data_IF_798551258396
#
_entry.id   IF_798551258396
#
_cell.length_a   1.000
_cell.length_b   1.000
_cell.length_c   1.000
_cell.angle_alpha   90.00
_cell.angle_beta   90.00
_cell.angle_gamma   90.00
#
_symmetry.space_group_name_H-M   'P 1'
#
loop_
_entity.id
_entity.type
_entity.pdbx_description
1 polymer ?
#
# COMPACT_ATOMS: atom_id res chain seq x y z
N UNK A 1 -20.72 -0.74 33.89
CA UNK A 1 -21.46 0.24 32.43
C UNK A 1 -20.19 -0.18 31.76
N UNK A 2 -19.13 0.31 31.47
CA UNK A 2 -17.98 -0.27 30.67
C UNK A 2 -18.07 -1.85 29.93
N UNK A 3 -18.09 -2.49 30.67
CA UNK A 3 -18.04 -4.02 30.17
C UNK A 3 -19.51 -4.60 29.44
N UNK A 4 -20.84 -3.74 30.07
CA UNK A 4 -22.05 -3.83 28.27
C UNK A 4 -21.71 -3.16 27.69
N UNK A 5 -20.96 -2.13 27.47
CA UNK A 5 -20.76 -1.36 26.41
C UNK A 5 -19.92 -2.31 25.53
N UNK A 6 -18.78 -2.32 26.08
CA UNK A 6 -17.85 -3.55 25.10
C UNK A 6 -18.18 -4.30 24.69
N UNK A 7 -19.06 -5.01 25.25
CA UNK A 7 -19.39 -6.19 24.91
C UNK A 7 -20.78 -6.16 23.52
N UNK A 8 -21.01 -5.09 24.00
CA UNK A 8 -22.64 -4.52 22.72
C UNK A 8 -21.42 -3.96 21.64
N UNK A 9 -20.56 -3.38 21.80
CA UNK A 9 -19.50 -2.41 20.76
C UNK A 9 -19.07 -3.79 19.96
N UNK A 10 -18.42 -5.02 20.59
CA UNK A 10 -17.59 -6.22 20.16
C UNK A 10 -19.12 -6.90 19.23
N UNK A 11 -20.22 -6.71 19.91
CA UNK A 11 -21.06 -7.90 19.21
C UNK A 11 -21.64 -7.02 17.43
N UNK A 12 -21.84 -5.66 17.75
CA UNK A 12 -22.23 -4.97 16.64
C UNK A 12 -21.00 -4.53 15.46
N UNK A 13 -19.98 -4.59 15.67
CA UNK A 13 -18.70 -4.72 14.87
C UNK A 13 -18.53 -6.84 14.37
N UNK A 14 -18.79 -7.55 15.07
CA UNK A 14 -18.82 -8.32 14.48
C UNK A 14 -20.01 -9.11 13.39
N UNK A 15 -20.81 -8.46 14.06
CA UNK A 15 -22.41 -8.17 12.77
C UNK A 15 -22.22 -7.50 11.70
N UNK A 16 -21.31 -6.37 11.95
CA UNK A 16 -20.92 -5.31 10.90
C UNK A 16 -20.04 -6.04 10.26
N UNK A 17 -19.22 -6.43 10.21
CA UNK A 17 -17.80 -7.88 9.57
C UNK A 17 -18.97 -8.75 8.65
N UNK A 18 -19.79 -9.51 9.62
CA UNK A 18 -19.98 -10.83 8.77
C UNK A 18 -20.77 -10.05 8.02
N UNK A 19 -21.76 -9.24 7.96
CA UNK A 19 -22.56 -8.15 6.84
C UNK A 19 -21.34 -7.99 5.51
N UNK A 20 -20.61 -7.26 5.76
CA UNK A 20 -19.70 -7.09 5.01
C UNK A 20 -19.18 -8.07 3.97
N UNK A 21 -18.39 -9.48 4.51
CA UNK A 21 -17.92 -10.59 4.24
C UNK A 21 -19.21 -11.51 3.70
N UNK A 22 -20.20 -11.33 3.62
CA UNK A 22 -20.77 -11.92 2.96
C UNK A 22 -21.64 -11.14 1.72
N UNK A 23 -21.01 -9.63 1.18
CA UNK A 23 -21.42 -8.54 0.08
C UNK A 23 -23.25 -8.59 0.71
N UNK A 24 -23.48 -8.32 1.77
CA UNK A 24 -25.00 -7.64 1.95
C UNK A 24 -25.03 -6.60 2.57
N UNK A 25 -23.90 -5.72 2.43
CA UNK A 25 -24.09 -4.42 2.30
C UNK A 25 -23.87 -3.60 1.08
N UNK A 26 -24.99 -2.42 0.62
CA UNK A 26 -24.74 -1.68 -0.84
C UNK A 26 -23.29 -0.55 -0.39
N UNK A 27 -23.07 -0.51 -1.19
CA UNK A 27 -21.92 0.22 -1.68
C UNK A 27 -21.81 1.31 -1.29
N UNK A 28 -23.09 2.33 -1.01
CA UNK A 28 -22.96 3.75 -0.58
C UNK A 28 -22.62 3.52 1.08
N UNK A 29 -23.67 2.64 1.70
CA UNK A 29 -23.77 2.20 2.96
C UNK A 29 -21.91 2.11 3.40
N UNK A 30 -21.28 1.70 2.60
CA UNK A 30 -19.91 0.62 2.88
C UNK A 30 -18.74 2.07 3.25
N UNK A 31 -19.40 2.92 2.18
CA UNK A 31 -18.48 4.32 1.67
C UNK A 31 -19.25 5.33 2.98
N UNK A 32 -20.51 5.09 3.48
CA UNK A 32 -20.69 6.22 4.21
C UNK A 32 -20.25 5.86 6.07
N UNK A 33 -20.19 4.56 6.27
CA UNK A 33 -19.13 4.29 7.18
C UNK A 33 -18.14 4.50 7.46
N UNK A 34 -17.22 4.03 6.30
CA UNK A 34 -15.76 4.16 5.94
C UNK A 34 -15.51 5.63 6.57
N UNK A 35 -16.28 6.73 5.76
CA UNK A 35 -15.82 8.04 5.97
C UNK A 35 -16.32 8.38 7.36
N UNK A 36 -17.09 7.77 8.25
CA UNK A 36 -17.66 8.25 9.34
C UNK A 36 -16.28 7.75 10.48
N UNK A 37 -15.43 6.70 10.15
CA UNK A 37 -14.45 6.64 10.99
C UNK A 37 -13.34 7.16 10.45
N UNK A 38 -13.01 7.52 9.39
CA UNK A 38 -12.39 8.78 8.56
C UNK A 38 -12.04 9.91 9.47
N UNK A 39 -13.61 10.12 9.66
CA UNK A 39 -13.53 11.97 10.16
C UNK A 39 -13.72 11.72 12.18
N UNK A 40 -14.12 10.15 12.09
CA UNK A 40 -13.22 10.16 13.82
C UNK A 40 -11.81 9.78 13.95
N UNK A 41 -11.05 9.19 12.98
CA UNK A 41 -9.83 9.43 12.91
C UNK A 41 -9.09 10.85 13.11
N UNK A 42 -9.62 11.94 11.94
CA UNK A 42 -9.35 13.31 11.89
C UNK A 42 -9.57 13.97 13.03
N UNK A 43 -10.52 13.96 13.68
CA UNK A 43 -11.01 14.24 14.98
C UNK A 43 -9.41 14.24 16.01
N UNK A 44 -9.60 12.79 16.23
CA UNK A 44 -8.81 12.41 16.69
C UNK A 44 -7.39 12.74 16.68
N UNK A 45 -6.89 12.99 15.64
CA UNK A 45 -5.21 13.16 15.09
C UNK A 45 -5.35 14.85 15.25
N UNK A 46 -6.26 15.55 14.51
CA UNK A 46 -5.88 17.38 15.06
C UNK A 46 -6.08 17.79 16.25
N UNK A 47 -5.35 18.71 16.84
CA UNK A 47 -5.23 19.56 17.86
C UNK A 47 -5.26 20.77 17.81
N UNK A 48 -5.98 21.03 18.73
CA UNK A 48 -6.19 22.86 18.89
C UNK A 48 -5.54 23.98 18.68
N UNK A 49 -4.24 23.92 18.49
CA UNK A 49 -3.16 24.43 18.11
C UNK A 49 -1.92 23.66 17.88
N UNK A 50 -0.80 24.53 16.98
CA UNK A 50 0.11 23.89 15.96
C UNK A 50 0.73 23.48 17.30
N UNK A 51 1.41 23.99 17.98
CA UNK A 51 2.27 23.93 18.88
C UNK A 51 1.90 22.37 19.75
N UNK A 52 0.67 21.96 19.75
CA UNK A 52 -0.12 20.89 20.50
C UNK A 52 0.19 19.48 19.44
N UNK A 53 0.21 20.05 18.06
CA UNK A 53 0.07 19.13 17.24
C UNK A 53 1.51 18.65 16.97
N UNK A 54 2.67 19.84 16.81
CA UNK A 54 4.24 19.49 16.93
C UNK A 54 4.38 18.82 18.43
N UNK A 55 4.20 19.21 19.48
CA UNK A 55 4.34 18.14 20.87
C UNK A 55 3.83 16.58 20.47
N UNK A 56 2.58 16.16 19.43
CA UNK A 56 2.17 14.96 18.95
C UNK A 56 3.03 14.11 18.22
N UNK A 57 3.72 15.15 17.38
CA UNK A 57 4.13 14.44 16.75
C UNK A 57 5.84 13.93 16.69
N UNK A 58 6.05 14.74 17.96
CA UNK A 58 7.47 14.16 18.50
C UNK A 58 7.91 13.47 19.30
N UNK A 59 6.45 13.59 20.47
CA UNK A 59 5.94 11.91 20.91
C UNK A 59 6.18 10.75 20.15
N UNK A 60 5.70 11.04 19.21
CA UNK A 60 5.27 9.87 18.25
C UNK A 60 6.21 9.45 17.63
N UNK A 61 7.18 10.66 16.97
CA UNK A 61 8.68 9.74 16.47
C UNK A 61 9.76 9.51 17.58
N UNK A 62 9.65 9.95 19.04
CA UNK A 62 10.45 9.67 19.64
C UNK A 62 10.29 7.88 20.18
N UNK A 63 8.67 7.64 20.32
CA UNK A 63 8.43 6.35 20.46
C UNK A 63 8.63 5.61 19.32
N UNK A 64 8.36 6.01 17.54
CA UNK A 64 9.12 5.07 17.18
C UNK A 64 10.91 4.61 17.07
N UNK A 65 11.41 5.86 17.56
CA UNK A 65 12.95 5.28 17.34
C UNK A 65 13.31 4.84 18.32
N UNK A 66 12.44 4.19 19.20
CA UNK A 66 12.53 3.23 20.58
C UNK A 66 12.53 2.11 20.14
N UNK A 67 11.51 1.49 19.05
CA UNK A 67 11.01 0.07 18.79
C UNK A 67 11.95 -0.25 17.43
N UNK A 68 11.70 -1.82 17.47
CA UNK A 68 12.94 -2.58 16.32
C UNK A 68 12.48 -1.88 14.94
N UNK A 69 13.18 -2.06 13.99
CA UNK A 69 13.20 -1.80 12.85
C UNK A 69 11.73 -2.07 11.77
N UNK A 70 11.43 -3.08 12.38
CA UNK A 70 10.00 -3.93 11.75
C UNK A 70 9.58 -5.23 13.35
N UNK A 71 8.32 -5.04 13.35
CA UNK A 71 7.20 -5.90 14.80
C UNK A 71 6.62 -6.85 14.00
N UNK A 72 6.73 -7.74 14.47
CA UNK A 72 5.44 -9.10 13.13
C UNK A 72 5.98 -9.28 11.97
N UNK A 73 7.06 -9.21 11.65
CA UNK A 73 7.71 -9.69 10.03
C UNK A 73 7.56 -11.01 9.76
N UNK A 74 6.91 -12.05 10.47
CA UNK A 74 6.15 -13.02 10.00
C UNK A 74 4.51 -12.94 9.65
N UNK A 75 3.74 -12.07 10.58
CA UNK A 75 2.41 -11.91 9.90
C UNK A 75 2.06 -11.53 8.30
N UNK A 76 2.85 -11.06 7.63
CA UNK A 76 2.54 -9.71 6.19
C UNK A 76 2.91 -11.27 5.37
N UNK A 77 3.76 -12.22 5.80
CA UNK A 77 3.96 -13.56 4.71
C UNK A 77 2.87 -14.15 4.52
N UNK A 78 1.69 -14.44 6.14
CA UNK A 78 0.75 -14.99 5.84
C UNK A 78 -0.79 -14.36 5.69
N UNK A 79 -0.55 -12.64 5.89
CA UNK A 79 -2.13 -12.04 5.29
C UNK A 79 -1.46 -11.23 4.50
N UNK A 80 -0.86 -11.10 3.64
CA UNK A 80 -0.73 -10.28 2.32
C UNK A 80 -0.22 -11.01 1.17
N UNK A 81 0.03 -12.24 0.99
CA UNK A 81 0.91 -12.79 -0.71
C UNK A 81 -0.45 -14.19 -0.86
N UNK A 82 -1.28 -14.68 0.41
CA UNK A 82 -1.88 -15.75 -0.51
C UNK A 82 -2.81 -16.38 -1.34
N UNK A 83 -3.04 -14.64 -2.20
CA UNK A 83 -3.76 -14.87 -3.54
C UNK A 83 -2.59 -15.43 -4.58
N UNK A 84 -2.74 -15.65 -5.43
CA UNK A 84 -1.82 -16.47 -6.99
C UNK A 84 -1.68 -14.86 -7.36
N UNK A 85 -0.72 -15.16 -8.25
CA UNK A 85 -0.32 -14.12 -9.26
C UNK A 85 -1.21 -13.65 -10.27
N UNK A 86 -1.80 -14.60 -10.48
CA UNK A 86 -2.80 -14.86 -11.82
C UNK A 86 -4.26 -13.82 -10.98
N UNK A 87 -4.57 -14.03 -9.94
CA UNK A 87 -5.40 -12.67 -9.18
C UNK A 87 -5.33 -11.32 -9.69
N UNK A 88 -3.30 -11.14 -9.07
CA UNK A 88 -3.41 -10.29 -9.10
C UNK A 88 -3.05 -9.21 -10.75
N UNK A 89 -3.27 -9.95 -11.71
CA UNK A 89 -3.20 -9.97 -13.07
C UNK A 89 -4.62 -9.21 -13.87
N UNK A 90 -5.68 -9.68 -12.46
CA UNK A 90 -6.96 -9.04 -13.17
C UNK A 90 -7.31 -8.10 -12.66
N UNK A 91 -6.71 -7.68 -11.26
CA UNK A 91 -7.29 -6.58 -10.94
C UNK A 91 -6.06 -5.39 -10.96
N UNK A 92 -4.97 -5.65 -11.39
CA UNK A 92 -3.96 -4.79 -11.14
C UNK A 92 -3.73 -4.10 -12.84
N UNK A 93 -2.86 -3.24 -13.10
CA UNK A 93 -2.73 -2.62 -14.52
C UNK A 93 -1.49 -3.74 -14.87
N UNK A 94 -1.22 -3.64 -16.40
CA UNK A 94 -0.06 -4.13 -17.24
C UNK A 94 1.00 -4.14 -16.17
N UNK A 95 1.65 -2.92 -15.32
CA UNK A 95 2.97 -3.12 -14.73
C UNK A 95 2.80 -3.88 -13.76
N UNK A 96 1.78 -4.44 -12.92
CA UNK A 96 1.33 -5.00 -11.82
C UNK A 96 1.62 -4.21 -10.66
N UNK A 97 1.66 -3.42 -10.78
CA UNK A 97 1.47 -2.13 -9.48
C UNK A 97 0.98 -1.93 -8.62
N UNK A 98 1.14 -2.60 -7.41
CA UNK A 98 0.67 -2.72 -6.27
C UNK A 98 0.55 -1.75 -5.44
N UNK A 99 1.10 -0.30 -5.64
CA UNK A 99 0.81 0.44 -4.85
C UNK A 99 0.20 2.06 -5.89
N UNK A 100 0.25 3.17 -4.97
CA UNK A 100 -0.56 4.63 -5.79
C UNK A 100 -0.38 4.73 -7.04
N UNK A 101 -1.22 4.55 -7.62
CA UNK A 101 -0.74 5.17 -9.21
C UNK A 101 -0.89 6.89 -9.14
N UNK A 102 -0.63 7.31 -10.31
CA UNK A 102 -0.95 8.83 -10.65
C UNK A 102 -1.82 9.27 -11.94
N UNK A 103 -2.86 9.85 -11.73
CA UNK A 103 -3.74 10.00 -12.53
C UNK A 103 -3.51 11.36 -12.91
N UNK A 104 -2.97 11.78 -14.10
CA UNK A 104 -3.04 12.95 -14.40
C UNK A 104 -3.80 14.16 -14.90
N UNK A 105 -4.75 12.97 -15.37
CA UNK A 105 -6.18 14.08 -15.86
C UNK A 105 -7.41 12.76 -15.48
N UNK A 106 -8.87 13.43 -15.17
CA UNK A 106 -10.02 12.67 -15.13
C UNK A 106 -9.81 10.96 -16.37
N UNK A 107 -9.58 11.07 -17.30
CA UNK A 107 -9.67 10.33 -18.30
C UNK A 107 -8.72 9.21 -18.71
N UNK A 108 -7.53 9.19 -17.55
CA UNK A 108 -6.19 8.54 -17.41
C UNK A 108 -7.08 7.22 -17.04
N UNK A 109 -6.49 6.15 -18.31
CA UNK A 109 -6.64 4.81 -17.41
C UNK A 109 -5.34 4.02 -16.49
N UNK A 110 -6.04 3.43 -15.82
CA UNK A 110 -5.20 2.64 -14.77
C UNK A 110 -3.25 2.48 -14.84
N UNK A 111 -3.26 1.53 -16.59
CA UNK A 111 -2.52 1.85 -17.18
C UNK A 111 -1.20 3.32 -17.86
N UNK A 112 -1.93 3.95 -17.76
CA UNK A 112 -1.41 5.48 -17.99
C UNK A 112 -0.98 6.16 -16.57
N UNK A 113 -1.92 5.66 -15.78
CA UNK A 113 -2.21 6.28 -14.15
C UNK A 113 -0.37 5.25 -13.51
N UNK A 114 -0.41 4.23 -14.33
CA UNK A 114 0.78 3.14 -13.92
C UNK A 114 2.13 3.71 -14.28
N UNK A 115 1.85 4.01 -15.50
CA UNK A 115 3.04 4.44 -16.24
C UNK A 115 3.67 6.28 -16.16
N UNK A 116 2.11 6.72 -15.45
CA UNK A 116 3.06 8.05 -15.33
C UNK A 116 3.35 8.13 -14.02
N UNK A 117 3.04 7.52 -12.95
CA UNK A 117 3.93 7.21 -11.88
C UNK A 117 5.26 6.63 -11.60
N UNK A 118 5.76 5.90 -12.73
CA UNK A 118 6.82 4.89 -12.73
C UNK A 118 7.86 6.19 -13.22
N UNK A 119 7.11 6.78 -14.12
CA UNK A 119 7.91 7.78 -14.96
C UNK A 119 8.08 9.09 -13.82
N UNK A 120 7.75 9.30 -13.40
CA UNK A 120 8.02 10.50 -11.99
C UNK A 120 9.02 9.60 -10.81
N UNK A 121 8.69 8.51 -10.12
CA UNK A 121 10.28 7.86 -9.50
C UNK A 121 11.15 8.30 -10.46
N UNK A 122 11.13 7.80 -11.24
CA UNK A 122 12.33 8.01 -12.13
C UNK A 122 12.93 9.44 -12.19
N UNK A 123 12.12 10.31 -12.88
CA UNK A 123 12.36 11.33 -12.59
C UNK A 123 12.76 11.66 -11.29
N UNK A 124 12.10 11.59 -10.22
CA UNK A 124 12.92 12.76 -8.89
C UNK A 124 13.70 11.70 -8.07
N UNK A 125 13.74 10.43 -8.33
CA UNK A 125 14.98 9.59 -8.06
C UNK A 125 16.20 9.91 -8.83
N UNK A 126 16.21 10.98 -10.11
CA UNK A 126 17.37 11.01 -11.03
C UNK A 126 17.83 9.79 -11.63
N UNK A 127 17.29 8.86 -12.14
CA UNK A 127 17.82 7.87 -12.38
C UNK A 127 17.99 7.83 -14.14
N UNK A 128 19.99 7.39 -14.46
CA UNK A 128 20.39 7.32 -15.41
C UNK A 128 20.36 5.96 -16.07
N UNK A 129 21.20 6.26 -16.93
CA UNK A 129 21.44 4.77 -17.99
C UNK A 129 22.44 4.74 -17.53
N UNK A 130 22.82 3.08 -16.73
CA UNK A 130 24.26 2.79 -16.75
C UNK A 130 24.35 2.84 -14.94
N UNK A 131 22.83 3.18 -14.33
CA UNK A 131 23.21 3.20 -12.86
C UNK A 131 23.02 1.77 -12.28
N UNK A 132 23.53 1.20 -10.74
CA UNK A 132 23.03 0.67 -10.16
C UNK A 132 21.94 0.37 -9.37
N UNK A 133 20.57 0.59 -9.69
CA UNK A 133 19.38 0.48 -8.68
C UNK A 133 18.84 -0.47 -7.93
N UNK A 134 18.64 -0.43 -6.55
CA UNK A 134 18.10 -1.20 -5.44
C UNK A 134 16.59 -0.85 -5.45
N UNK A 135 15.88 -1.86 -5.60
CA UNK A 135 14.48 -1.49 -5.56
C UNK A 135 13.63 -2.25 -4.08
N UNK A 136 13.71 -1.94 -3.19
CA UNK A 136 13.25 -2.74 -1.79
C UNK A 136 11.52 -3.02 -1.66
N UNK A 137 11.76 -3.97 -1.44
CA UNK A 137 9.92 -4.43 -1.91
C UNK A 137 9.44 -4.20 -3.25
N UNK A 138 10.38 -4.63 -4.05
CA UNK A 138 9.88 -4.35 -5.40
C UNK A 138 8.66 -5.01 -5.88
N UNK A 139 7.69 -5.58 -5.24
CA UNK A 139 6.30 -5.98 -5.59
C UNK A 139 6.72 -7.37 -7.24
N UNK A 140 5.76 -6.96 -7.94
CA UNK A 140 6.29 -7.77 -9.14
C UNK A 140 6.50 -7.45 -9.98
N UNK A 141 7.75 -6.54 -9.63
CA UNK A 141 8.77 -6.01 -10.16
C UNK A 141 8.49 -4.38 -11.22
N UNK A 142 6.85 -3.94 -11.29
CA UNK A 142 6.56 -2.82 -11.37
C UNK A 142 7.66 -1.75 -11.84
N UNK A 143 8.39 -1.45 -10.92
CA UNK A 143 8.90 0.07 -10.92
C UNK A 143 10.83 -0.77 -11.55
N UNK A 144 11.16 -2.04 -11.06
CA UNK A 144 12.13 -2.58 -11.79
C UNK A 144 12.47 -3.26 -13.28
N UNK A 145 11.27 -3.60 -13.74
CA UNK A 145 10.84 -3.81 -15.11
C UNK A 145 10.85 -2.24 -16.04
N UNK A 146 10.32 -1.48 -15.49
CA UNK A 146 10.26 -0.64 -15.83
C UNK A 146 11.44 0.19 -16.22
N UNK A 147 12.85 0.40 -15.09
CA UNK A 147 13.70 0.72 -15.48
C UNK A 147 14.49 -0.33 -16.10
N UNK A 148 14.28 -1.50 -16.17
CA UNK A 148 15.01 -2.40 -17.18
C UNK A 148 14.75 -2.03 -18.80
N UNK A 149 13.48 -1.81 -18.43
CA UNK A 149 13.07 -1.35 -20.46
C UNK A 149 13.26 -0.09 -20.47
N UNK A 150 13.32 1.08 -19.76
CA UNK A 150 13.74 2.76 -20.11
C UNK A 150 15.23 2.55 -20.04
N UNK A 151 16.14 2.31 -19.04
CA UNK A 151 17.45 2.13 -19.26
C UNK A 151 18.18 1.09 -19.24
N UNK A 152 18.47 0.78 -20.53
CA UNK A 152 18.83 -0.62 -20.93
C UNK A 152 20.56 -1.00 -20.66
N UNK A 153 21.26 0.32 -19.68
CA UNK A 153 22.02 -0.41 -19.36
C UNK A 153 22.71 -0.42 -17.47
N UNK A 154 21.63 0.18 -17.24
CA UNK A 154 21.23 0.01 -15.47
C UNK A 154 21.41 -1.66 -15.02
N UNK A 155 21.65 -1.43 -13.89
CA UNK A 155 21.75 -2.90 -13.10
C UNK A 155 21.22 -2.83 -11.96
N UNK A 156 19.65 -3.55 -11.83
CA UNK A 156 18.41 -3.96 -11.10
C UNK A 156 19.15 -5.00 -10.43
N UNK A 157 18.18 -4.25 -8.62
CA UNK A 157 18.50 -5.76 -7.81
C UNK A 157 17.21 -5.49 -7.08
N UNK A 158 16.11 -6.10 -7.08
CA UNK A 158 14.82 -6.06 -6.52
C UNK A 158 15.18 -6.42 -5.13
N UNK A 159 14.37 -6.25 -3.81
CA UNK A 159 14.00 -7.09 -3.38
C UNK A 159 12.83 -7.35 -2.88
N UNK A 160 12.36 -8.81 -2.46
CA UNK A 160 11.14 -9.04 -1.93
C UNK A 160 10.98 -10.15 -0.83
N UNK A 161 9.94 -10.51 0.00
CA UNK A 161 9.90 -11.37 0.93
C UNK A 161 9.04 -12.50 0.53
N UNK A 162 7.93 -12.71 -0.96
CA UNK A 162 7.44 -13.34 -1.38
C UNK A 162 8.12 -14.27 -2.80
N UNK A 163 8.32 -15.09 -2.93
CA UNK A 163 8.34 -16.46 -3.96
C UNK A 163 7.64 -16.54 -5.45
N UNK A 164 6.31 -15.74 -5.20
CA UNK A 164 5.64 -16.09 -6.13
C UNK A 164 6.04 -14.31 -7.15
N UNK A 165 6.11 -13.00 -6.49
CA UNK A 165 6.61 -12.38 -6.47
C UNK A 165 7.87 -12.38 -7.58
N UNK A 166 9.39 -12.59 -7.16
CA UNK A 166 10.37 -13.36 -7.72
C UNK A 166 9.83 -13.99 -8.45
N UNK A 167 9.09 -15.18 -8.52
CA UNK A 167 9.04 -16.43 -10.19
C UNK A 167 8.36 -15.39 -10.89
N UNK A 168 7.20 -14.68 -10.84
CA UNK A 168 7.15 -13.50 -11.74
C UNK A 168 7.95 -12.88 -12.31
N UNK A 169 8.41 -11.93 -11.23
CA UNK A 169 9.97 -11.30 -11.93
C UNK A 169 11.06 -11.90 -12.89
N UNK A 170 11.48 -13.34 -12.85
CA UNK A 170 11.81 -14.13 -13.70
C UNK A 170 11.63 -14.56 -14.44
N UNK A 171 10.61 -14.78 -14.98
CA UNK A 171 9.82 -15.27 -16.00
C UNK A 171 9.73 -14.05 -16.53
N UNK A 172 9.32 -12.82 -16.56
CA UNK A 172 9.57 -11.56 -17.40
C UNK A 172 10.59 -11.10 -17.84
N UNK A 173 11.92 -11.68 -17.07
CA UNK A 173 13.15 -11.06 -17.63
C UNK A 173 13.76 -12.21 -18.69
N UNK A 174 13.43 -13.40 -18.82
CA UNK A 174 13.39 -14.26 -19.72
C UNK A 174 12.98 -13.72 -21.03
#
# INVERSE_FOLDING_TARGET
MEKIIDVAYGASVKVGLTLLEMNLLPDIVIRRLTRLLLAGRLRSGYKPTAEMQLSDLLRFVDSIKKMPIAIHTEKPKTQHYELPTAFFELVLGRNMKYSSCYFSNDSSSLEDAEEAILALYCERAKVEDGQSVLDIGCGWGSLSLYIARKYSKCKLTGICNSKTQKAFIDEKCR
#
